data_IF_179318151228
#
_entry.id   IF_179318151228
#
_cell.length_a   1.000
_cell.length_b   1.000
_cell.length_c   1.000
_cell.angle_alpha   90.00
_cell.angle_beta   90.00
_cell.angle_gamma   90.00
#
_symmetry.space_group_name_H-M   'P 1'
#
loop_
_entity.id
_entity.type
_entity.pdbx_description
1 polymer ?
#
# COMPACT_ATOMS: atom_id res chain seq x y z
N UNK A 1 12.65 11.84 5.83
CA UNK A 1 11.74 13.44 5.33
C UNK A 1 10.71 13.30 6.02
N UNK A 2 11.58 14.20 7.21
CA UNK A 2 10.52 14.35 8.33
C UNK A 2 10.57 16.23 8.65
N UNK A 3 11.10 16.85 7.78
CA UNK A 3 11.73 18.62 7.88
C UNK A 3 10.76 19.16 7.29
N UNK A 4 9.72 18.90 6.74
CA UNK A 4 8.96 19.61 5.39
C UNK A 4 7.51 19.87 6.28
N UNK A 5 7.26 18.87 7.23
CA UNK A 5 5.51 19.02 8.51
C UNK A 5 6.48 20.34 9.20
N UNK A 6 7.22 20.40 9.73
CA UNK A 6 7.54 21.04 10.97
C UNK A 6 7.45 22.64 10.54
N UNK A 7 7.75 22.75 9.64
CA UNK A 7 8.41 24.21 8.82
C UNK A 7 7.10 24.81 8.57
N UNK A 8 5.48 24.23 7.99
CA UNK A 8 4.51 24.91 8.42
C UNK A 8 4.01 25.04 9.49
N UNK A 9 3.45 24.28 10.68
CA UNK A 9 3.56 24.28 11.67
C UNK A 9 3.81 25.48 12.71
N UNK A 10 5.46 25.75 12.38
CA UNK A 10 6.25 26.97 13.14
C UNK A 10 5.68 27.90 12.38
N UNK A 11 5.14 28.12 10.72
CA UNK A 11 5.19 29.48 10.20
C UNK A 11 3.49 29.96 10.90
N UNK A 12 2.36 29.07 11.43
CA UNK A 12 1.14 28.94 11.58
C UNK A 12 1.18 29.55 12.63
N UNK A 13 2.27 29.20 13.96
CA UNK A 13 2.27 29.87 15.21
C UNK A 13 3.22 30.88 15.42
N UNK A 14 3.71 31.29 14.25
CA UNK A 14 4.37 32.75 14.63
C UNK A 14 3.26 33.69 13.59
N UNK A 15 2.93 33.36 13.00
CA UNK A 15 1.87 34.20 12.63
C UNK A 15 0.65 34.53 14.16
N UNK A 16 0.15 33.67 14.61
CA UNK A 16 -0.74 33.63 16.12
C UNK A 16 0.08 34.45 17.00
N UNK A 17 1.23 34.53 16.71
CA UNK A 17 2.01 35.13 18.11
C UNK A 17 2.27 36.44 18.00
N UNK A 18 2.31 37.05 16.48
CA UNK A 18 2.47 38.08 16.09
C UNK A 18 1.22 39.01 15.71
N UNK A 19 -0.32 38.49 15.97
CA UNK A 19 -1.45 38.36 16.07
C UNK A 19 -1.12 39.13 17.19
N UNK A 20 -1.52 38.00 17.99
CA UNK A 20 -1.34 38.56 19.85
C UNK A 20 -1.03 39.66 20.61
N UNK A 21 0.44 39.75 20.01
CA UNK A 21 0.46 41.04 20.26
C UNK A 21 -0.06 42.45 19.82
N UNK A 22 -0.12 42.22 18.70
CA UNK A 22 -0.95 43.45 17.85
C UNK A 22 -2.09 44.14 18.83
N UNK A 23 -2.62 42.97 19.17
CA UNK A 23 -4.07 43.30 19.95
C UNK A 23 -4.10 43.74 21.20
N UNK A 24 -3.19 44.14 22.06
CA UNK A 24 -2.79 44.88 23.08
C UNK A 24 -2.69 46.60 22.76
N UNK A 25 -2.23 47.06 21.97
CA UNK A 25 -1.78 48.29 21.57
C UNK A 25 -2.64 48.87 21.32
N UNK A 26 -3.89 48.63 20.84
CA UNK A 26 -5.04 49.48 20.24
C UNK A 26 -6.02 49.52 21.11
N UNK A 27 -6.06 50.43 22.78
CA UNK A 27 -6.71 50.77 23.45
C UNK A 27 -6.90 52.27 23.10
N UNK A 28 -7.29 52.60 21.91
CA UNK A 28 -8.31 54.11 21.66
C UNK A 28 -9.76 54.08 20.77
N UNK A 29 -10.62 54.48 21.41
CA UNK A 29 -12.05 54.19 21.84
C UNK A 29 -12.48 54.35 20.43
N UNK A 30 -13.70 53.95 20.26
CA UNK A 30 -15.01 54.35 19.09
C UNK A 30 -14.90 54.48 17.63
N UNK A 31 -15.17 53.26 17.17
CA UNK A 31 -15.21 52.40 16.40
C UNK A 31 -14.82 51.04 16.10
N UNK A 32 -13.90 50.45 17.10
CA UNK A 32 -13.02 49.07 17.26
C UNK A 32 -13.95 48.00 17.10
N UNK A 33 -14.99 47.94 18.32
CA UNK A 33 -15.53 46.83 18.53
C UNK A 33 -16.49 46.07 17.54
N UNK A 34 -17.39 46.73 16.64
CA UNK A 34 -17.72 46.44 15.05
C UNK A 34 -16.92 46.14 14.06
N UNK A 35 -15.56 46.42 13.89
CA UNK A 35 -14.70 46.02 13.02
C UNK A 35 -14.17 44.60 13.72
N UNK A 36 -13.57 44.74 14.63
CA UNK A 36 -13.14 43.89 15.55
C UNK A 36 -13.81 42.25 15.40
N UNK A 37 -15.33 42.57 16.15
CA UNK A 37 -16.03 41.26 15.82
C UNK A 37 -16.22 40.66 14.40
N UNK A 38 -16.68 41.76 13.41
CA UNK A 38 -16.65 41.85 12.12
C UNK A 38 -15.41 40.63 11.40
N UNK A 39 -14.17 40.98 12.00
CA UNK A 39 -13.17 40.49 11.18
C UNK A 39 -12.67 39.12 12.20
N UNK A 40 -13.16 39.13 13.62
CA UNK A 40 -13.06 37.97 13.73
C UNK A 40 -14.10 36.65 13.05
N UNK A 41 -15.41 37.00 13.25
CA UNK A 41 -16.44 36.35 11.80
C UNK A 41 -15.89 36.06 11.01
N UNK A 42 -15.10 36.76 9.90
CA UNK A 42 -14.41 36.82 9.00
C UNK A 42 -13.52 35.91 8.15
N UNK A 43 -12.36 35.40 10.18
CA UNK A 43 -11.42 34.85 10.06
C UNK A 43 -12.11 33.47 10.47
N UNK A 44 -13.23 33.20 11.13
CA UNK A 44 -13.75 31.80 11.97
C UNK A 44 -14.30 31.36 10.47
N UNK A 45 -14.94 32.14 9.97
CA UNK A 45 -15.90 31.90 8.55
C UNK A 45 -14.92 31.36 7.14
N UNK A 46 -13.73 32.44 6.93
CA UNK A 46 -12.95 31.55 6.12
C UNK A 46 -11.82 29.92 6.65
N UNK A 47 -11.65 30.31 7.76
CA UNK A 47 -11.04 29.02 8.64
C UNK A 47 -12.00 27.95 8.25
N UNK A 48 -13.63 27.95 8.58
CA UNK A 48 -14.53 26.96 8.75
C UNK A 48 -14.64 26.20 7.14
N UNK A 49 -14.60 27.37 6.40
CA UNK A 49 -14.64 27.18 4.66
C UNK A 49 -13.44 26.49 4.24
N UNK A 50 -12.21 26.91 4.88
CA UNK A 50 -10.97 26.21 4.22
C UNK A 50 -10.89 24.84 4.97
N UNK A 51 -11.15 24.30 6.19
CA UNK A 51 -11.38 23.17 6.62
C UNK A 51 -12.74 22.34 6.28
N UNK A 52 -13.47 22.64 5.84
CA UNK A 52 -14.72 22.03 4.83
C UNK A 52 -14.31 21.67 3.67
N UNK A 53 -13.96 22.41 2.84
CA UNK A 53 -13.28 22.33 1.61
C UNK A 53 -12.08 21.24 1.31
N UNK A 54 -11.14 21.16 2.56
CA UNK A 54 -10.44 20.28 2.72
C UNK A 54 -10.60 18.62 2.80
N UNK A 55 -11.83 18.59 3.88
CA UNK A 55 -12.85 17.29 4.46
C UNK A 55 -12.99 16.90 2.83
N UNK A 56 -13.99 17.90 2.52
CA UNK A 56 -14.63 17.60 0.96
C UNK A 56 -13.84 17.01 -0.17
N UNK A 57 -12.64 17.42 -0.21
CA UNK A 57 -11.54 17.16 -1.06
C UNK A 57 -11.27 15.55 -0.83
N UNK A 58 -10.71 15.14 0.28
CA UNK A 58 -10.13 13.89 0.74
C UNK A 58 -11.69 12.85 0.67
N UNK A 59 -13.16 13.11 0.83
CA UNK A 59 -13.83 12.48 0.17
C UNK A 59 -14.09 11.95 -1.07
N UNK A 60 -13.72 13.14 -1.68
CA UNK A 60 -13.88 12.85 -3.17
C UNK A 60 -12.67 11.83 -3.52
N UNK A 61 -11.03 12.04 -3.09
CA UNK A 61 -10.16 11.67 -3.26
C UNK A 61 -10.64 10.18 -3.13
N UNK A 62 -10.85 9.98 -1.68
CA UNK A 62 -10.69 8.64 -1.18
C UNK A 62 -12.34 7.84 -2.80
N UNK A 63 -13.49 8.43 -2.83
CA UNK A 63 -14.63 7.92 -3.99
C UNK A 63 -13.34 7.73 -4.81
N UNK A 64 -13.00 8.08 -5.51
CA UNK A 64 -12.03 8.04 -6.98
C UNK A 64 -10.95 7.24 -6.83
N UNK A 65 -10.21 6.68 -5.73
CA UNK A 65 -9.81 5.58 -5.10
C UNK A 65 -9.63 4.41 -5.31
N UNK A 66 -11.44 4.64 -4.41
CA UNK A 66 -12.38 3.21 -3.81
C UNK A 66 -12.40 2.74 -6.04
N UNK A 67 -13.30 3.67 -6.63
CA UNK A 67 -13.48 3.60 -7.95
C UNK A 67 -12.85 3.33 -9.25
N UNK A 68 -11.57 3.54 -8.53
CA UNK A 68 -10.18 3.42 -10.07
C UNK A 68 -9.45 2.14 -9.54
N UNK A 69 -9.77 1.64 -8.11
CA UNK A 69 -9.42 0.20 -7.64
C UNK A 69 -10.35 -0.89 -8.50
N UNK A 70 -11.70 -0.58 -8.43
CA UNK A 70 -12.53 -1.26 -8.94
C UNK A 70 -12.39 -1.79 -10.36
N UNK A 71 -12.36 -0.27 -11.14
CA UNK A 71 -11.95 -0.07 -12.67
C UNK A 71 -10.85 -0.85 -12.99
N UNK A 72 -9.75 -0.60 -12.63
CA UNK A 72 -8.38 -0.93 -12.33
C UNK A 72 -8.37 -2.70 -12.62
N UNK A 73 -9.03 -3.32 -11.10
CA UNK A 73 -8.96 -4.89 -11.08
C UNK A 73 -9.62 -5.66 -12.29
N UNK A 74 -10.76 -4.82 -12.81
CA UNK A 74 -11.62 -5.37 -13.70
C UNK A 74 -11.10 -5.54 -15.34
N UNK A 75 -11.08 -3.90 -15.64
CA UNK A 75 -10.59 -3.85 -17.12
C UNK A 75 -8.70 -3.84 -17.51
N UNK A 76 -8.06 -3.69 -16.20
CA UNK A 76 -6.72 -3.19 -16.30
C UNK A 76 -6.44 -1.69 -16.73
N UNK A 77 -5.40 -1.09 -16.37
CA UNK A 77 -5.26 -0.03 -16.62
C UNK A 77 -4.96 0.46 -18.24
N UNK A 78 -4.73 0.32 -18.72
CA UNK A 78 -4.89 0.35 -20.65
C UNK A 78 -5.79 0.64 -21.01
N UNK A 79 -7.09 -0.53 -20.16
CA UNK A 79 -8.32 -0.25 -20.83
C UNK A 79 -9.76 0.30 -19.47
N UNK A 80 -8.96 0.42 -18.84
CA UNK A 80 -9.59 1.28 -17.33
C UNK A 80 -10.07 3.00 -18.01
N UNK A 81 -11.02 3.38 -18.60
CA UNK A 81 -11.91 4.24 -18.68
C UNK A 81 -12.24 5.52 -17.58
N UNK A 82 -11.72 6.75 -17.72
CA UNK A 82 -12.02 8.16 -16.55
C UNK A 82 -13.41 8.53 -16.28
N UNK A 83 -14.09 8.38 -17.37
CA UNK A 83 -15.50 8.50 -17.31
C UNK A 83 -16.22 7.43 -16.11
N UNK A 84 -15.55 6.67 -16.62
CA UNK A 84 -16.61 5.18 -15.97
C UNK A 84 -16.00 5.21 -14.40
N UNK A 85 -14.97 5.64 -13.89
CA UNK A 85 -14.37 5.80 -12.52
C UNK A 85 -15.01 7.02 -12.03
N UNK A 86 -15.15 8.20 -12.29
CA UNK A 86 -16.22 9.03 -12.10
C UNK A 86 -17.35 8.90 -11.96
N UNK A 87 -18.13 8.42 -12.90
CA UNK A 87 -19.59 7.59 -12.89
C UNK A 87 -19.65 6.60 -12.05
N UNK A 88 -18.87 6.23 -11.24
CA UNK A 88 -19.38 4.92 -10.67
C UNK A 88 -18.81 5.42 -9.06
N UNK A 89 -18.13 6.45 -9.38
CA UNK A 89 -17.03 7.38 -8.13
C UNK A 89 -19.19 8.38 -7.91
N UNK A 90 -19.68 8.79 -8.72
CA UNK A 90 -20.82 10.32 -8.80
C UNK A 90 -19.79 11.15 -8.14
N UNK A 91 -18.92 11.42 -8.89
CA UNK A 91 -18.09 12.39 -9.15
C UNK A 91 -18.14 13.11 -10.69
N UNK A 92 -17.54 14.85 -10.88
CA UNK A 92 -17.52 15.26 -12.19
C UNK A 92 -16.29 15.30 -12.57
N UNK A 93 -15.90 14.87 -13.74
CA UNK A 93 -14.63 15.14 -14.47
C UNK A 93 -14.02 16.24 -13.78
N UNK A 94 -14.54 17.25 -13.83
CA UNK A 94 -13.77 18.45 -13.19
C UNK A 94 -13.31 18.23 -11.92
N UNK A 95 -14.14 17.74 -10.67
CA UNK A 95 -13.57 17.08 -9.83
C UNK A 95 -12.71 16.14 -9.43
N UNK A 96 -12.41 15.39 -10.63
CA UNK A 96 -11.22 14.19 -10.78
C UNK A 96 -9.97 15.21 -10.86
N UNK A 97 -9.99 16.18 -11.72
CA UNK A 97 -8.68 17.17 -12.02
C UNK A 97 -8.52 17.91 -11.13
N UNK A 98 -9.16 18.07 -10.16
CA UNK A 98 -9.25 18.49 -8.93
C UNK A 98 -8.46 18.35 -7.81
N UNK A 99 -8.51 16.44 -7.70
CA UNK A 99 -8.03 15.48 -7.07
C UNK A 99 -6.71 14.59 -7.50
N UNK A 100 -6.83 14.45 -8.82
CA UNK A 100 -5.68 14.04 -9.58
C UNK A 100 -5.53 14.57 -10.75
N UNK A 101 -4.40 14.88 -11.22
CA UNK A 101 -3.90 15.99 -12.53
C UNK A 101 -4.23 14.54 -13.57
N UNK A 102 -3.67 13.10 -13.59
CA UNK A 102 -4.27 12.04 -13.97
C UNK A 102 -5.07 10.99 -14.03
N UNK A 103 -5.05 10.09 -14.81
CA UNK A 103 -5.03 8.49 -14.45
C UNK A 103 -4.05 7.89 -13.58
N UNK A 104 -2.40 8.20 -14.52
CA UNK A 104 -1.48 7.61 -13.74
C UNK A 104 -1.34 7.77 -12.49
N UNK A 105 -1.82 9.16 -12.08
CA UNK A 105 -1.82 10.12 -10.79
C UNK A 105 -2.73 9.43 -9.96
N UNK A 106 -4.48 8.67 -10.28
CA UNK A 106 -4.64 8.06 -9.25
C UNK A 106 -4.69 6.33 -8.91
N UNK A 107 -3.78 5.91 -10.32
CA UNK A 107 -3.04 4.36 -10.16
C UNK A 107 -2.06 4.60 -9.08
N UNK A 108 -1.20 5.78 -9.16
CA UNK A 108 0.11 5.78 -8.37
C UNK A 108 -0.49 6.16 -6.42
N UNK A 109 -1.70 6.70 -6.08
CA UNK A 109 -1.95 7.15 -5.16
C UNK A 109 -2.66 5.50 -4.55
N UNK A 110 -3.32 4.42 -5.27
CA UNK A 110 -3.65 3.52 -5.23
C UNK A 110 -2.32 2.51 -4.89
N UNK A 111 -1.31 2.65 -5.97
CA UNK A 111 -0.09 1.46 -6.00
C UNK A 111 1.09 1.56 -4.57
N UNK A 112 1.32 3.17 -4.65
CA UNK A 112 2.54 3.76 -4.06
C UNK A 112 2.65 3.28 -2.63
N UNK A 113 1.50 3.60 -1.82
CA UNK A 113 1.60 2.73 -0.47
C UNK A 113 1.99 1.69 -0.40
N UNK A 114 1.06 1.02 -0.80
CA UNK A 114 1.63 -0.73 -1.08
C UNK A 114 2.81 -0.89 -1.37
N UNK A 115 3.69 -0.81 -2.89
CA UNK A 115 4.53 -0.88 -3.06
C UNK A 115 5.71 -0.20 -2.55
N UNK A 116 5.16 0.54 -1.63
CA UNK A 116 6.55 1.34 -0.13
C UNK A 116 6.41 0.36 1.05
N UNK A 117 5.57 -0.70 1.45
CA UNK A 117 5.27 -0.95 2.63
C UNK A 117 6.10 -2.68 1.94
N UNK A 118 5.73 -3.47 1.25
CA UNK A 118 5.93 -4.27 0.34
C UNK A 118 7.66 -4.49 0.62
N UNK A 119 8.17 -3.13 0.08
CA UNK A 119 9.75 -3.05 -0.09
C UNK A 119 10.14 -2.96 0.91
N UNK A 120 9.85 -2.31 2.24
CA UNK A 120 9.95 -2.55 3.55
C UNK A 120 9.61 -3.82 4.35
N UNK A 121 8.54 -4.51 4.38
CA UNK A 121 8.55 -5.81 4.76
C UNK A 121 9.67 -6.98 4.38
N UNK A 122 9.81 -6.82 2.47
CA UNK A 122 11.00 -7.78 1.98
C UNK A 122 12.17 -7.61 2.70
N UNK A 123 12.66 -5.93 2.88
CA UNK A 123 14.11 -5.68 3.41
C UNK A 123 13.87 -6.16 5.06
N UNK A 124 13.41 -6.33 5.56
CA UNK A 124 12.97 -6.68 7.34
C UNK A 124 13.06 -8.69 7.33
N UNK A 125 12.37 -8.95 6.16
CA UNK A 125 11.88 -10.51 6.13
C UNK A 125 13.88 -11.21 5.47
N UNK A 126 14.06 -10.60 4.72
CA UNK A 126 15.14 -10.87 4.12
C UNK A 126 16.74 -10.47 5.03
N UNK A 127 16.16 -9.96 6.49
CA UNK A 127 17.55 -9.80 7.14
C UNK A 127 17.06 -10.85 8.31
N UNK A 128 15.94 -11.32 9.01
CA UNK A 128 15.88 -11.54 9.89
C UNK A 128 15.76 -12.96 9.10
N UNK A 129 15.34 -13.79 8.12
CA UNK A 129 16.22 -15.08 7.89
C UNK A 129 17.45 -15.14 7.50
N UNK A 130 18.81 -14.18 7.59
CA UNK A 130 19.75 -14.30 7.12
C UNK A 130 20.28 -14.20 8.87
N UNK A 131 19.54 -13.73 9.97
CA UNK A 131 19.82 -13.65 11.26
C UNK A 131 19.83 -14.90 11.88
N UNK A 132 18.31 -15.49 11.35
CA UNK A 132 17.54 -16.71 12.03
C UNK A 132 16.61 -17.26 11.01
N UNK A 133 17.40 -18.49 10.17
CA UNK A 133 16.36 -19.27 9.35
C UNK A 133 15.32 -19.64 9.84
N UNK A 134 14.94 -19.68 10.99
CA UNK A 134 13.51 -20.16 11.78
C UNK A 134 12.12 -19.17 11.77
N UNK A 135 13.00 -18.40 11.15
CA UNK A 135 11.96 -16.71 11.06
C UNK A 135 10.86 -17.01 10.18
N UNK A 136 11.32 -18.12 8.95
CA UNK A 136 10.75 -17.94 7.74
C UNK A 136 9.35 -17.99 7.81
N UNK A 137 9.03 -19.11 8.55
CA UNK A 137 7.49 -19.62 8.47
C UNK A 137 6.36 -18.58 9.01
N UNK A 138 7.23 -17.54 10.05
CA UNK A 138 6.61 -16.43 10.73
C UNK A 138 6.75 -15.07 9.59
N UNK A 139 7.56 -14.55 8.68
CA UNK A 139 7.93 -13.95 7.57
C UNK A 139 6.81 -13.97 6.25
N UNK A 140 6.62 -15.58 6.01
CA UNK A 140 5.27 -15.89 5.35
C UNK A 140 4.35 -15.82 5.24
N UNK A 141 3.92 -15.87 6.91
CA UNK A 141 2.21 -15.68 7.37
C UNK A 141 2.66 -13.89 7.47
N UNK A 142 2.88 -13.28 7.67
CA UNK A 142 3.33 -11.92 7.69
C UNK A 142 2.79 -11.35 6.38
N UNK A 143 3.67 -11.94 5.28
CA UNK A 143 3.48 -11.15 3.90
C UNK A 143 2.28 -11.67 3.68
N UNK A 144 1.93 -12.82 3.84
CA UNK A 144 0.43 -13.66 3.24
C UNK A 144 -0.59 -12.65 3.69
N UNK A 145 -0.53 -12.06 5.64
CA UNK A 145 -1.54 -11.74 6.25
C UNK A 145 -1.82 -10.17 5.18
N UNK A 146 -0.82 -9.44 5.16
CA UNK A 146 -0.48 -7.85 3.97
C UNK A 146 -1.29 -8.44 2.70
N UNK A 147 -1.06 -9.14 1.86
CA UNK A 147 -0.79 -9.70 0.56
C UNK A 147 -2.37 -9.59 0.76
N UNK A 148 -2.46 -10.36 1.64
CA UNK A 148 -4.66 -10.82 1.37
C UNK A 148 -5.02 -9.42 2.05
N UNK A 149 -4.83 -8.94 2.91
CA UNK A 149 -5.23 -7.29 2.87
C UNK A 149 -5.56 -6.20 2.02
N UNK A 150 -4.60 -6.04 1.14
CA UNK A 150 -3.99 -5.32 0.13
C UNK A 150 -4.32 -6.38 -1.80
N UNK A 151 -5.07 -7.56 -1.55
CA UNK A 151 -5.84 -8.10 -2.35
C UNK A 151 -5.75 -7.39 -3.89
N UNK A 152 -6.29 -6.81 -4.13
CA UNK A 152 -7.30 -5.96 -5.25
C UNK A 152 -5.67 -5.25 -5.92
N UNK A 153 -4.58 -4.47 -4.58
CA UNK A 153 -4.18 -4.05 -5.43
C UNK A 153 -2.33 -4.63 -5.83
N UNK A 154 -2.41 -6.06 -5.05
CA UNK A 154 -1.39 -6.99 -5.66
C UNK A 154 -1.79 -7.38 -7.36
N UNK A 155 -3.42 -7.81 -6.97
CA UNK A 155 -3.42 -8.36 -8.73
C UNK A 155 -3.24 -7.26 -9.44
N UNK A 156 -4.01 -5.65 -8.94
CA UNK A 156 -3.60 -4.97 -10.25
C UNK A 156 -1.93 -4.54 -10.72
N UNK A 157 -1.48 -4.63 -9.73
CA UNK A 157 0.06 -4.96 -9.87
C UNK A 157 1.01 -5.55 -10.51
N UNK A 158 0.36 -7.25 -10.70
CA UNK A 158 1.34 -8.58 -10.89
C UNK A 158 0.40 -8.60 -12.20
N UNK A 159 -0.92 -7.89 -12.49
CA UNK A 159 -1.37 -8.90 -13.85
C UNK A 159 -2.47 -7.69 -14.80
N UNK A 160 -2.35 -6.18 -14.12
CA UNK A 160 -3.27 -5.68 -14.54
C UNK A 160 -2.93 -4.50 -15.06
N UNK A 161 -1.22 -3.92 -15.13
CA UNK A 161 -0.63 -2.87 -14.23
C UNK A 161 0.04 -2.16 -16.19
N UNK A 162 -0.48 -3.06 -16.96
CA UNK A 162 0.23 -3.14 -18.54
C UNK A 162 -0.25 -1.62 -19.08
N UNK A 163 0.55 -0.79 -19.67
CA UNK A 163 0.45 -0.06 -20.26
C UNK A 163 0.78 2.06 -19.25
N UNK A 164 0.95 1.21 -18.12
CA UNK A 164 1.25 2.42 -16.91
C UNK A 164 2.65 2.31 -16.81
N UNK A 165 3.27 3.27 -15.90
CA UNK A 165 4.36 3.24 -15.02
C UNK A 165 5.06 1.77 -14.42
N UNK A 166 3.83 1.02 -13.84
CA UNK A 166 3.96 -0.30 -13.38
C UNK A 166 3.84 -1.42 -13.74
N UNK A 167 4.18 -1.17 -15.34
CA UNK A 167 4.31 -2.43 -16.01
C UNK A 167 5.47 -3.24 -15.92
N UNK A 168 6.61 -3.17 -15.44
CA UNK A 168 7.83 -4.10 -15.42
C UNK A 168 7.79 -4.27 -14.22
N UNK A 169 6.68 -3.93 -13.37
CA UNK A 169 6.75 -4.48 -11.55
C UNK A 169 6.94 -5.49 -11.34
N UNK A 170 5.96 -6.67 -11.93
CA UNK A 170 6.02 -8.14 -12.29
C UNK A 170 7.25 -8.73 -12.13
N UNK A 171 8.26 -7.67 -13.26
CA UNK A 171 9.44 -8.81 -13.57
C UNK A 171 10.75 -8.02 -12.59
N UNK A 172 10.30 -6.73 -11.81
CA UNK A 172 11.25 -6.83 -10.92
C UNK A 172 10.68 -7.16 -10.18
N UNK A 173 9.94 -8.06 -9.44
CA UNK A 173 9.66 -8.65 -8.39
C UNK A 173 10.28 -10.06 -8.31
N UNK A 174 10.65 -10.79 -9.92
CA UNK A 174 10.83 -12.08 -10.22
C UNK A 174 12.25 -11.71 -10.06
N UNK A 175 12.69 -10.43 -10.48
CA UNK A 175 14.50 -10.32 -10.65
C UNK A 175 15.01 -10.37 -9.17
N UNK A 176 14.42 -9.78 -8.33
CA UNK A 176 14.73 -9.63 -6.85
C UNK A 176 14.68 -10.78 -6.24
N UNK A 177 13.39 -11.66 -6.32
CA UNK A 177 13.33 -12.83 -5.91
C UNK A 177 14.56 -13.67 -6.31
N UNK A 178 14.91 -13.99 -7.07
CA UNK A 178 16.27 -14.11 -7.92
C UNK A 178 17.15 -14.09 -7.28
N UNK A 179 17.48 -12.59 -7.04
CA UNK A 179 18.68 -12.37 -6.46
C UNK A 179 18.83 -12.83 -4.98
N UNK A 180 17.42 -12.69 -4.33
CA UNK A 180 17.50 -13.48 -2.99
C UNK A 180 17.23 -14.84 -2.77
N UNK A 181 17.00 -16.04 -3.54
CA UNK A 181 16.91 -16.95 -3.87
C UNK A 181 18.92 -17.48 -4.12
N UNK A 182 19.06 -16.54 -5.44
CA UNK A 182 20.59 -17.15 -5.61
C UNK A 182 21.92 -16.67 -4.26
N UNK A 183 21.23 -15.73 -3.57
CA UNK A 183 22.35 -15.70 -2.35
C UNK A 183 22.09 -16.46 -1.55
N UNK A 184 21.01 -16.75 -0.92
CA UNK A 184 20.60 -17.57 0.38
C UNK A 184 21.25 -18.88 -0.31
N UNK A 185 20.56 -19.45 -1.46
CA UNK A 185 21.38 -21.01 -1.92
C UNK A 185 23.10 -20.67 -1.50
N UNK A 186 23.42 -19.66 -2.43
CA UNK A 186 25.36 -19.36 -2.60
C UNK A 186 25.57 -19.17 -0.82
N UNK A 187 25.02 -18.71 0.08
CA UNK A 187 25.43 -19.10 1.26
C UNK A 187 25.67 -20.13 2.10
N UNK A 188 24.89 -21.22 2.11
CA UNK A 188 24.43 -22.56 2.26
C UNK A 188 25.04 -23.19 1.49
N UNK A 189 25.80 -23.19 -0.01
CA UNK A 189 26.30 -24.35 -0.73
C UNK A 189 27.57 -23.93 -0.50
N UNK A 190 27.93 -22.23 -0.32
CA UNK A 190 29.47 -21.90 -0.48
C UNK A 190 29.93 -21.65 -2.32
N UNK A 191 29.05 -22.03 -2.86
CA UNK A 191 29.21 -21.58 -4.50
C UNK A 191 28.28 -21.13 -5.14
N UNK A 192 27.88 -20.83 -6.15
CA UNK A 192 26.75 -20.13 -6.61
C UNK A 192 26.29 -21.23 -7.46
N UNK A 193 24.76 -21.22 -7.27
CA UNK A 193 23.55 -22.10 -7.73
C UNK A 193 23.60 -21.80 -9.19
N UNK A 194 22.83 -23.00 -10.42
CA UNK A 194 22.39 -22.85 -11.36
C UNK A 194 21.33 -21.87 -11.17
N UNK A 195 21.50 -21.10 -12.35
CA UNK A 195 20.70 -19.54 -12.56
C UNK A 195 18.97 -20.28 -13.14
N UNK A 196 19.08 -20.98 -13.77
CA UNK A 196 18.06 -21.51 -14.58
C UNK A 196 17.30 -22.60 -13.50
N UNK A 197 18.01 -22.94 -12.42
CA UNK A 197 16.79 -23.91 -11.85
C UNK A 197 16.52 -22.40 -10.77
N UNK A 198 17.22 -21.50 -9.94
CA UNK A 198 16.46 -20.15 -9.42
C UNK A 198 15.44 -19.66 -10.05
N UNK A 199 15.73 -19.25 -11.26
CA UNK A 199 14.60 -18.55 -12.52
C UNK A 199 13.74 -19.63 -11.87
N UNK A 200 13.26 -21.57 -12.18
CA UNK A 200 12.49 -21.92 -12.24
C UNK A 200 11.59 -22.02 -11.16
N UNK A 201 12.67 -21.96 -9.90
CA UNK A 201 12.21 -22.32 -8.12
C UNK A 201 11.06 -20.95 -8.00
N UNK A 202 11.80 -19.86 -8.11
CA UNK A 202 11.14 -18.56 -8.46
C UNK A 202 9.61 -18.08 -8.96
N UNK A 203 9.71 -18.72 -10.25
CA UNK A 203 8.36 -18.84 -11.27
C UNK A 203 7.39 -19.84 -10.62
N UNK A 204 8.16 -20.73 -9.84
CA UNK A 204 7.19 -21.47 -8.88
C UNK A 204 6.39 -21.20 -7.44
N UNK A 205 7.22 -20.61 -7.26
CA UNK A 205 7.01 -19.66 -5.97
C UNK A 205 6.13 -18.29 -5.89
N UNK A 206 6.37 -18.09 -7.24
CA UNK A 206 5.51 -16.80 -7.31
C UNK A 206 4.18 -17.18 -7.94
N UNK A 207 4.13 -17.84 -8.92
CA UNK A 207 2.74 -18.74 -9.23
C UNK A 207 1.86 -19.25 -8.29
N UNK A 208 2.60 -19.64 -7.32
CA UNK A 208 1.58 -20.54 -6.25
C UNK A 208 1.28 -19.22 -5.32
N UNK A 209 2.37 -18.31 -5.30
CA UNK A 209 1.18 -16.92 -4.26
C UNK A 209 0.43 -16.21 -5.16
N UNK A 210 0.40 -16.16 -6.33
CA UNK A 210 -0.55 -15.56 -7.41
C UNK A 210 -1.70 -16.77 -7.44
N UNK A 211 -2.06 -17.58 -7.30
CA UNK A 211 -3.40 -18.56 -7.07
C UNK A 211 -3.70 -18.45 -6.05
N UNK A 212 -3.03 -18.45 -4.64
CA UNK A 212 -3.68 -18.09 -3.25
C UNK A 212 -4.06 -16.80 -3.09
N UNK A 213 -3.39 -15.73 -3.81
CA UNK A 213 -4.18 -13.78 -3.97
C UNK A 213 -5.33 -13.98 -4.87
N UNK A 214 -5.42 -14.93 -5.95
CA UNK A 214 -6.33 -14.81 -6.98
C UNK A 214 -7.66 -15.70 -6.29
N UNK A 215 -7.30 -16.79 -6.12
CA UNK A 215 -8.74 -17.45 -5.15
C UNK A 215 -9.15 -16.98 -4.40
N UNK A 216 -10.57 -17.85 -4.24
CA UNK A 216 -11.34 -17.63 -3.59
C UNK A 216 -11.04 -18.00 -2.12
N UNK A 217 -10.41 -17.54 -1.05
CA UNK A 217 -10.42 -18.64 0.26
C UNK A 217 -10.30 -17.25 0.73
N UNK A 218 -10.54 -17.85 2.23
CA UNK A 218 -10.44 -16.60 3.73
C UNK A 218 -8.59 -16.45 3.91
N UNK A 219 -8.79 -15.14 4.61
CA UNK A 219 -7.31 -14.99 4.99
C UNK A 219 -6.75 -16.15 6.03
N UNK A 220 -7.39 -16.86 6.36
CA UNK A 220 -6.81 -17.90 7.23
C UNK A 220 -6.47 -19.27 6.22
N UNK A 221 -7.22 -19.11 5.44
CA UNK A 221 -7.14 -20.43 4.32
C UNK A 221 -5.85 -20.00 3.50
N UNK A 222 -5.52 -18.99 2.86
CA UNK A 222 -4.10 -18.63 2.61
C UNK A 222 -3.67 -18.51 3.13
N UNK A 223 -3.34 -17.96 4.54
CA UNK A 223 -2.13 -18.23 5.15
C UNK A 223 -1.86 -19.86 5.73
N UNK A 224 -3.10 -20.63 5.83
CA UNK A 224 -2.98 -21.99 5.88
C UNK A 224 -1.77 -22.32 4.72
N UNK A 225 -2.47 -22.20 3.35
CA UNK A 225 -1.91 -22.91 2.30
C UNK A 225 -0.68 -22.01 1.95
N UNK A 226 -0.37 -21.10 2.36
CA UNK A 226 1.53 -20.55 2.09
C UNK A 226 1.92 -21.56 2.94
N UNK A 227 1.45 -21.94 4.31
CA UNK A 227 2.71 -22.45 5.08
C UNK A 227 2.76 -23.93 4.39
N UNK A 228 1.33 -24.78 3.94
CA UNK A 228 1.60 -26.07 3.25
C UNK A 228 2.40 -26.05 2.28
N UNK A 229 2.65 -25.17 1.54
CA UNK A 229 3.43 -24.83 0.10
C UNK A 229 4.22 -24.61 0.13
N UNK A 230 5.17 -23.89 1.80
CA UNK A 230 6.77 -24.06 2.28
C UNK A 230 6.73 -24.62 2.75
N UNK A 231 6.32 -26.07 3.48
CA UNK A 231 6.52 -27.06 4.14
C UNK A 231 7.04 -27.96 2.67
N UNK A 232 6.35 -28.00 1.77
CA UNK A 232 6.90 -28.71 0.81
C UNK A 232 8.07 -28.36 0.10
N UNK A 233 7.78 -27.15 -0.18
CA UNK A 233 9.11 -26.34 -0.91
C UNK A 233 10.95 -26.85 -0.02
N UNK A 234 10.28 -26.60 1.25
CA UNK A 234 11.83 -26.87 2.15
C UNK A 234 12.16 -28.27 2.33
N UNK A 235 11.32 -29.04 2.90
CA UNK A 235 11.29 -30.41 3.22
C UNK A 235 10.36 -31.72 2.55
N UNK A 236 9.77 -31.12 1.16
CA UNK A 236 9.58 -31.78 0.27
C UNK A 236 7.92 -32.70 0.35
N UNK A 237 7.24 -33.42 0.13
CA UNK A 237 6.25 -34.04 0.01
C UNK A 237 6.10 -34.95 1.03
N UNK A 238 6.86 -35.55 1.41
CA UNK A 238 6.86 -36.51 2.76
C UNK A 238 6.91 -35.73 4.26
N UNK A 239 7.45 -34.67 3.95
CA UNK A 239 7.10 -33.57 5.19
C UNK A 239 6.08 -32.98 5.60
N UNK A 240 5.20 -32.57 3.93
CA UNK A 240 3.99 -32.46 4.26
C UNK A 240 2.74 -33.28 4.50
N UNK A 241 2.92 -34.64 4.10
CA UNK A 241 2.18 -35.42 4.37
C UNK A 241 2.21 -35.84 5.37
N UNK A 242 3.23 -35.76 6.64
CA UNK A 242 3.18 -36.14 8.08
C UNK A 242 2.68 -35.34 8.68
N UNK A 243 2.84 -33.83 8.14
CA UNK A 243 2.35 -32.36 8.78
C UNK A 243 0.61 -32.61 8.51
N UNK A 244 0.30 -32.81 7.48
CA UNK A 244 -1.47 -33.02 7.35
C UNK A 244 -1.74 -34.05 7.60
N UNK A 245 -1.09 -35.35 8.00
CA UNK A 245 -1.13 -36.27 8.74
C UNK A 245 -2.15 -36.16 10.57
N UNK A 246 -0.96 -35.11 10.91
CA UNK A 246 -0.87 -34.56 12.28
C UNK A 246 -2.55 -33.86 12.69
N UNK A 247 -2.22 -33.10 11.54
CA UNK A 247 -3.48 -31.97 11.97
C UNK A 247 -5.17 -32.42 12.24
N UNK A 248 -4.92 -34.19 10.95
CA UNK A 248 -6.71 -34.14 11.05
C UNK A 248 -6.71 -34.98 12.26
N UNK A 249 -5.79 -35.29 13.03
CA UNK A 249 -5.96 -35.91 14.57
C UNK A 249 -6.01 -35.26 15.65
N UNK A 250 -6.08 -34.10 15.54
CA UNK A 250 -6.22 -32.80 16.30
C UNK A 250 -7.51 -32.29 15.97
N UNK A 251 -8.10 -32.85 14.80
CA UNK A 251 -9.59 -32.08 14.82
C UNK A 251 -10.68 -33.43 14.62
N UNK A 252 -9.93 -34.98 15.36
CA UNK A 252 -10.94 -35.86 16.12
C UNK A 252 -11.20 -35.77 16.94
N UNK A 253 -10.56 -35.11 17.71
CA UNK A 253 -10.84 -35.09 19.32
C UNK A 253 -11.55 -33.65 19.60
#
# INVERSE_FOLDING_TARGET
MAKSSAKAHRSCLVQMKVMWHFAESTTKKENCGSRIVTLTKRLVRANTTSVMNDERRKQTEQKLIRSGRAEFLEKGYAKANLRDICKAARVTTGAFYFSFENKEALLAAILDPVITDYQRMCSVFAKREEDDPGTADDNERQMMEYLSAHRTEAIILMEKSAGSRYEGFKSQIDMQMQSAFTSYFSKFMGVSPDAELIRILVSMRLQGYMELIKGDYTVEERIRLAREIGIHADAGSMALIKYLNGQKEVYRK
#
